data_IF_000241257500
#
_entry.id   IF_000241257500
#
_cell.length_a   1.000
_cell.length_b   1.000
_cell.length_c   1.000
_cell.angle_alpha   90.00
_cell.angle_beta   90.00
_cell.angle_gamma   90.00
#
_symmetry.space_group_name_H-M   'P 1'
#
loop_
_entity.id
_entity.type
_entity.pdbx_description
1 polymer ?
#
# COMPACT_ATOMS: atom_id res chain seq x y z
N UNK A 1 -4.52 23.38 -14.70
CA UNK A 1 -4.84 21.50 -15.01
C UNK A 1 -4.28 20.89 -15.81
N UNK A 2 -2.94 21.06 -16.36
CA UNK A 2 -3.08 20.21 -17.63
C UNK A 2 -3.30 18.91 -17.70
N UNK A 3 -4.44 18.75 -18.54
CA UNK A 3 -5.10 17.53 -18.51
C UNK A 3 -4.07 17.15 -20.49
N UNK A 4 -3.23 15.53 -19.14
CA UNK A 4 -2.74 15.21 -20.47
C UNK A 4 -2.97 14.22 -21.02
N UNK A 5 -3.66 15.16 -22.13
CA UNK A 5 -4.71 14.12 -23.55
C UNK A 5 -3.46 13.53 -24.34
N UNK A 6 -3.28 12.43 -23.94
CA UNK A 6 -1.85 11.38 -24.85
C UNK A 6 -2.90 11.43 -26.37
N UNK A 7 -1.60 11.63 -27.10
CA UNK A 7 -2.13 11.92 -28.60
C UNK A 7 -3.16 10.22 -28.83
N UNK A 8 -3.72 10.34 -30.10
CA UNK A 8 -4.60 9.38 -30.15
C UNK A 8 -3.96 8.11 -31.48
N UNK A 9 -2.46 7.71 -30.88
CA UNK A 9 -2.20 7.11 -31.84
C UNK A 9 -2.50 5.12 -30.67
N UNK A 10 -3.21 4.45 -31.30
CA UNK A 10 -3.23 3.31 -30.63
C UNK A 10 -4.59 3.25 -29.89
N UNK A 11 -5.41 4.09 -29.48
CA UNK A 11 -6.61 3.31 -28.61
C UNK A 11 -7.68 2.50 -28.95
N UNK A 12 -8.19 1.99 -28.38
CA UNK A 12 -9.00 0.29 -28.63
C UNK A 12 -10.34 1.02 -28.56
N UNK A 13 -11.44 1.20 -29.18
CA UNK A 13 -12.94 1.49 -28.90
C UNK A 13 -13.31 0.35 -28.81
N UNK A 14 -14.46 0.59 -27.88
CA UNK A 14 -15.60 0.09 -27.83
C UNK A 14 -16.83 -0.17 -28.63
N UNK A 15 -17.04 -1.23 -29.38
CA UNK A 15 -18.53 -0.83 -31.18
C UNK A 15 -19.65 -0.61 -30.23
N UNK A 16 -19.99 -1.07 -28.99
CA UNK A 16 -20.89 -0.97 -27.89
C UNK A 16 -21.52 0.37 -27.22
N UNK A 17 -20.31 1.08 -27.33
CA UNK A 17 -20.56 2.23 -26.44
C UNK A 17 -19.59 3.24 -26.87
N UNK A 18 -18.72 3.09 -27.60
CA UNK A 18 -17.49 4.53 -28.40
C UNK A 18 -16.67 4.88 -27.34
N UNK A 19 -16.71 4.35 -26.10
CA UNK A 19 -15.35 4.27 -25.22
C UNK A 19 -14.28 3.17 -25.65
N UNK A 20 -13.10 4.42 -25.80
CA UNK A 20 -11.53 4.39 -26.09
C UNK A 20 -10.74 3.69 -24.23
N UNK A 21 -10.22 2.50 -24.81
CA UNK A 21 -8.95 2.34 -23.87
C UNK A 21 -7.74 2.73 -24.45
N UNK A 22 -6.80 2.50 -23.72
CA UNK A 22 -5.41 2.71 -24.27
C UNK A 22 -4.65 1.33 -24.27
N UNK A 23 -5.38 0.07 -24.06
CA UNK A 23 -5.02 -1.54 -23.99
C UNK A 23 -5.91 -1.88 -24.68
N UNK A 24 -5.82 -3.47 -25.31
CA UNK A 24 -6.71 -4.48 -25.88
C UNK A 24 -7.31 -4.67 -24.23
N UNK A 25 -6.23 -4.91 -23.69
CA UNK A 25 -6.55 -5.59 -22.25
C UNK A 25 -7.85 -4.45 -21.62
N UNK A 26 -7.59 -3.54 -21.53
CA UNK A 26 -8.17 -2.34 -21.00
C UNK A 26 -9.95 -2.90 -21.71
N UNK A 27 -9.81 -2.84 -23.06
CA UNK A 27 -10.88 -2.60 -23.85
C UNK A 27 -11.98 -4.11 -23.30
N UNK A 28 -10.94 -4.63 -23.44
CA UNK A 28 -11.77 -6.33 -23.06
C UNK A 28 -12.52 -6.60 -21.91
N UNK A 29 -11.38 -5.70 -20.84
CA UNK A 29 -12.37 -5.41 -19.44
C UNK A 29 -13.35 -5.02 -19.87
N UNK A 30 -13.20 -3.70 -20.05
CA UNK A 30 -14.77 -2.83 -20.26
C UNK A 30 -15.76 -3.26 -20.54
N UNK A 31 -15.90 -4.66 -21.93
CA UNK A 31 -16.91 -4.99 -22.47
C UNK A 31 -17.40 -5.77 -21.69
N UNK A 32 -16.32 -6.58 -20.92
CA UNK A 32 -17.14 -8.05 -20.15
C UNK A 32 -17.34 -7.50 -18.62
N UNK A 33 -17.17 -5.95 -18.10
CA UNK A 33 -17.81 -5.27 -17.12
C UNK A 33 -18.56 -4.82 -17.13
N UNK A 34 -18.90 -4.24 -18.06
CA UNK A 34 -19.87 -2.67 -18.74
C UNK A 34 -21.29 -3.72 -19.79
N UNK A 35 -20.80 -4.15 -20.48
CA UNK A 35 -22.07 -4.45 -21.57
C UNK A 35 -21.99 -6.36 -21.09
N UNK A 36 -21.22 -7.33 -20.62
CA UNK A 36 -21.09 -8.30 -20.56
C UNK A 36 -21.17 -9.14 -19.19
N UNK A 37 -22.61 -8.44 -18.47
CA UNK A 37 -22.89 -8.53 -17.02
C UNK A 37 -21.78 -9.26 -16.01
N UNK A 38 -20.63 -8.33 -16.17
CA UNK A 38 -19.11 -8.54 -15.94
C UNK A 38 -18.98 -8.48 -14.04
N UNK A 39 -20.09 -9.12 -13.51
CA UNK A 39 -19.94 -9.36 -12.13
C UNK A 39 -19.57 -10.82 -11.73
N UNK A 40 -18.86 -11.69 -11.97
CA UNK A 40 -18.70 -12.95 -12.32
C UNK A 40 -18.46 -13.88 -10.79
N UNK A 41 -18.14 -12.55 -9.45
CA UNK A 41 -17.88 -13.18 -8.43
C UNK A 41 -19.20 -12.51 -7.70
N UNK A 42 -19.87 -13.11 -7.52
CA UNK A 42 -21.24 -12.99 -6.60
C UNK A 42 -21.00 -13.55 -5.14
N UNK A 43 -21.40 -12.88 -4.44
CA UNK A 43 -21.55 -13.45 -2.36
C UNK A 43 -22.60 -14.12 -2.60
N UNK A 44 -22.51 -14.76 -1.53
CA UNK A 44 -23.03 -16.00 -1.05
C UNK A 44 -23.79 -15.41 0.04
N UNK A 45 -23.78 -14.65 0.90
CA UNK A 45 -24.74 -13.80 1.68
C UNK A 45 -25.83 -12.68 1.41
N UNK A 46 -25.27 -12.43 -0.14
CA UNK A 46 -26.15 -11.70 -0.66
C UNK A 46 -26.33 -11.27 -1.90
N UNK A 47 -27.01 -10.43 -2.61
CA UNK A 47 -27.37 -10.10 -3.95
C UNK A 47 -26.26 -9.75 -4.64
N UNK A 48 -24.93 -9.02 -4.05
CA UNK A 48 -23.58 -8.52 -4.53
C UNK A 48 -22.81 -8.98 -5.26
N UNK A 49 -22.55 -8.50 -6.29
CA UNK A 49 -21.66 -9.32 -7.13
C UNK A 49 -20.55 -8.15 -7.10
N UNK A 50 -19.06 -8.80 -7.52
CA UNK A 50 -18.18 -8.32 -7.59
C UNK A 50 -17.56 -8.49 -9.24
N UNK A 51 -16.27 -7.35 -9.47
CA UNK A 51 -15.35 -7.46 -10.56
C UNK A 51 -14.23 -8.48 -10.17
N UNK A 52 -13.30 -8.55 -9.05
CA UNK A 52 -12.27 -9.34 -8.77
C UNK A 52 -12.57 -10.37 -7.62
N UNK A 53 -11.79 -11.30 -7.69
CA UNK A 53 -12.03 -12.65 -6.59
C UNK A 53 -11.73 -11.56 -5.04
N UNK A 54 -10.53 -10.93 -5.08
CA UNK A 54 -10.24 -10.14 -4.11
C UNK A 54 -11.40 -8.92 -3.48
N UNK A 55 -12.33 -8.41 -4.13
CA UNK A 55 -12.99 -7.61 -3.98
C UNK A 55 -13.75 -8.40 -3.31
N UNK A 56 -13.99 -9.49 -3.80
CA UNK A 56 -15.52 -10.45 -3.27
C UNK A 56 -14.64 -11.00 -2.15
N UNK A 57 -13.41 -11.22 -1.48
CA UNK A 57 -12.92 -11.68 -0.59
C UNK A 57 -13.18 -10.48 0.82
N UNK A 58 -12.63 -9.24 -0.03
CA UNK A 58 -12.52 -8.36 1.32
C UNK A 58 -14.27 -7.85 1.22
N UNK A 59 -15.30 -8.29 0.59
CA UNK A 59 -16.44 -8.05 0.71
C UNK A 59 -17.24 -9.22 1.88
N UNK A 60 -16.61 -10.14 1.78
CA UNK A 60 -17.18 -11.51 2.45
C UNK A 60 -16.98 -11.30 4.16
N UNK A 61 -15.52 -10.50 4.57
CA UNK A 61 -15.65 -10.35 5.60
C UNK A 61 -16.31 -9.14 6.41
N UNK A 62 -17.09 -8.81 5.47
CA UNK A 62 -17.87 -7.86 6.04
C UNK A 62 -19.58 -9.25 7.05
N UNK A 63 -19.31 -10.20 6.06
CA UNK A 63 -20.75 -11.06 6.58
C UNK A 63 -19.92 -11.81 8.05
N UNK A 64 -18.64 -12.50 7.64
CA UNK A 64 -17.62 -13.32 8.53
C UNK A 64 -17.25 -12.59 9.96
N UNK A 65 -17.28 -11.49 9.67
CA UNK A 65 -16.19 -10.28 10.59
C UNK A 65 -14.47 -10.69 10.54
N UNK A 66 -14.39 -11.44 9.51
CA UNK A 66 -12.66 -11.76 9.36
C UNK A 66 -11.93 -10.61 9.11
N UNK A 67 -11.15 -10.66 9.88
CA UNK A 67 -9.23 -9.30 9.92
C UNK A 67 -8.91 -9.76 8.40
N UNK A 68 -8.70 -9.16 7.42
CA UNK A 68 -7.96 -9.32 6.56
C UNK A 68 -6.26 -8.10 6.56
N UNK A 69 -6.57 -7.36 7.18
CA UNK A 69 -5.37 -6.40 6.89
C UNK A 69 -5.27 -5.52 8.57
N UNK A 70 -4.38 -5.76 9.16
CA UNK A 70 -4.00 -4.82 9.86
C UNK A 70 -3.13 -3.69 10.01
N UNK A 71 -2.75 -2.72 10.59
CA UNK A 71 -2.10 -2.24 11.17
C UNK A 71 -0.89 -2.45 11.81
N UNK A 72 0.55 -2.24 11.36
CA UNK A 72 1.70 -2.72 12.30
C UNK A 72 2.08 -1.60 13.45
N UNK A 73 1.59 -0.52 13.27
CA UNK A 73 1.57 0.57 14.05
C UNK A 73 1.09 0.89 15.65
N UNK A 74 -0.32 -0.11 14.93
CA UNK A 74 -1.20 0.07 15.88
C UNK A 74 -2.75 -1.52 16.24
N UNK A 75 -3.23 -1.03 16.95
CA UNK A 75 -4.19 -2.42 17.41
C UNK A 75 -5.42 -2.78 15.96
N UNK A 76 -5.44 -1.47 15.30
CA UNK A 76 -6.56 -1.39 14.35
C UNK A 76 -6.29 -2.49 13.13
N UNK A 77 -7.87 -2.93 13.23
CA UNK A 77 -7.85 -4.16 11.94
C UNK A 77 -9.18 -3.64 10.87
N UNK A 78 -8.70 -4.01 9.74
CA UNK A 78 -9.42 -3.62 8.36
C UNK A 78 -9.85 -4.71 7.72
N UNK A 79 -10.89 -4.98 6.88
CA UNK A 79 -11.81 -5.85 5.84
C UNK A 79 -11.07 -5.60 4.62
N UNK A 80 -10.38 -4.36 4.23
CA UNK A 80 -10.24 -4.02 2.96
C UNK A 80 -8.77 -3.15 2.64
N UNK A 81 -8.17 -3.53 1.86
CA UNK A 81 -6.85 -2.63 1.57
C UNK A 81 -6.83 -1.05 1.66
N UNK A 82 -7.78 -0.81 1.24
CA UNK A 82 -7.79 0.69 0.78
C UNK A 82 -8.47 1.37 2.11
N UNK A 83 -9.03 0.80 3.36
CA UNK A 83 -9.04 1.31 4.58
C UNK A 83 -7.81 1.41 5.13
N UNK A 84 -7.28 0.42 5.21
CA UNK A 84 -6.13 0.22 5.49
C UNK A 84 -4.95 1.19 4.93
N UNK A 85 -4.75 2.01 4.19
CA UNK A 85 -4.28 2.57 3.11
C UNK A 85 -4.64 3.78 3.76
N UNK A 86 -5.80 4.02 3.96
CA UNK A 86 -6.51 5.60 4.37
C UNK A 86 -6.01 5.49 5.46
N UNK A 87 -6.05 4.82 6.65
CA UNK A 87 -5.95 4.72 7.96
C UNK A 87 -4.46 4.96 8.46
N UNK A 88 -3.25 4.37 7.94
CA UNK A 88 -1.96 4.95 7.91
C UNK A 88 -1.59 6.28 7.61
N UNK A 89 -2.50 6.17 5.83
CA UNK A 89 -1.92 8.02 5.54
C UNK A 89 -2.76 9.17 6.57
N UNK A 90 -3.62 8.82 7.56
CA UNK A 90 -4.04 9.78 8.37
C UNK A 90 -3.46 9.70 10.08
N UNK A 91 -3.80 8.86 10.31
CA UNK A 91 -3.23 8.07 11.95
C UNK A 91 -1.78 8.10 11.66
N UNK A 92 -1.29 7.41 10.95
CA UNK A 92 0.97 7.20 11.20
C UNK A 92 1.13 7.72 10.06
N UNK A 93 1.11 9.16 9.84
CA UNK A 93 1.81 10.19 8.92
C UNK A 93 3.36 10.11 8.16
N UNK A 94 3.90 9.84 9.65
CA UNK A 94 5.45 9.63 9.83
C UNK A 94 5.82 8.41 9.21
N UNK A 95 5.25 7.46 9.24
CA UNK A 95 5.54 5.75 9.04
C UNK A 95 4.91 5.81 7.11
N UNK A 96 3.47 6.13 7.39
CA UNK A 96 3.57 6.38 5.56
C UNK A 96 4.40 7.12 4.81
N UNK A 97 4.77 8.25 4.82
CA UNK A 97 5.87 9.05 4.25
C UNK A 97 7.04 7.74 4.28
N UNK A 98 7.63 7.32 5.02
CA UNK A 98 8.77 6.58 5.16
C UNK A 98 8.18 5.50 4.32
N UNK A 99 7.31 4.97 4.18
CA UNK A 99 7.00 3.78 3.80
C UNK A 99 6.95 4.09 2.01
N UNK A 100 6.20 4.82 1.72
CA UNK A 100 6.06 5.82 0.46
C UNK A 100 7.26 5.99 -0.22
N UNK A 101 8.53 6.45 0.24
CA UNK A 101 9.50 6.87 0.14
C UNK A 101 10.73 5.37 -0.57
N UNK A 102 10.41 4.55 0.34
CA UNK A 102 10.52 3.33 -0.14
C UNK A 102 9.95 2.55 -1.13
N UNK A 103 8.62 2.74 -1.55
CA UNK A 103 8.20 2.18 -2.41
C UNK A 103 8.66 2.06 -3.32
N UNK A 104 8.92 1.34 -4.30
CA UNK A 104 9.76 1.26 -5.47
C UNK A 104 11.12 1.92 -5.46
N UNK A 105 11.64 1.88 -4.27
CA UNK A 105 13.26 1.80 -4.20
C UNK A 105 14.38 0.39 -4.52
N UNK A 106 15.32 0.86 -4.58
CA UNK A 106 16.11 -0.74 -5.18
C UNK A 106 16.73 -1.10 -4.26
N UNK A 107 16.77 -2.25 -3.99
CA UNK A 107 17.17 -3.02 -2.45
C UNK A 107 18.27 -2.33 -2.22
N UNK A 108 19.36 -2.16 -2.62
CA UNK A 108 20.43 -1.48 -2.69
C UNK A 108 20.51 -0.61 -1.51
N UNK A 109 19.61 0.49 -2.03
CA UNK A 109 19.67 1.57 -1.07
C UNK A 109 18.83 1.57 -0.46
N UNK A 110 17.95 0.39 -0.04
CA UNK A 110 17.30 0.02 1.72
C UNK A 110 18.06 -0.51 2.70
N UNK A 111 19.17 -1.43 2.63
CA UNK A 111 20.64 -1.98 2.78
C UNK A 111 21.41 -0.74 3.73
N UNK A 112 21.52 0.35 2.84
CA UNK A 112 22.21 1.97 3.50
C UNK A 112 21.85 2.44 4.30
N UNK A 113 20.08 2.82 4.17
CA UNK A 113 19.56 3.33 5.12
C UNK A 113 19.49 2.64 6.38
N UNK A 114 19.44 1.72 6.39
CA UNK A 114 19.89 0.54 7.58
C UNK A 114 20.93 0.48 8.83
N UNK A 115 21.92 0.63 7.66
CA UNK A 115 23.21 1.02 8.20
C UNK A 115 23.83 2.04 8.89
N UNK A 116 22.93 3.43 8.66
CA UNK A 116 23.20 4.59 8.48
C UNK A 116 22.81 4.89 10.24
N UNK A 117 21.74 4.24 10.22
CA UNK A 117 20.96 3.90 11.46
C UNK A 117 21.63 3.18 13.11
N UNK A 118 22.28 2.48 12.76
CA UNK A 118 22.96 1.58 13.52
C UNK A 118 24.65 2.29 14.01
N UNK A 119 24.45 3.36 13.34
CA UNK A 119 26.04 4.19 13.45
C UNK A 119 26.11 5.26 14.20
N UNK A 120 24.87 6.00 14.59
CA UNK A 120 24.37 7.03 15.59
C UNK A 120 24.03 6.88 17.22
N UNK A 121 24.30 5.38 18.00
CA UNK A 121 24.28 5.71 18.90
C UNK A 121 25.66 5.12 19.83
N UNK A 122 26.63 5.86 19.30
CA UNK A 122 28.14 5.32 20.08
C UNK A 122 28.53 6.94 20.24
N UNK A 123 27.92 7.58 20.93
CA UNK A 123 28.92 9.06 21.86
C UNK A 123 28.35 9.49 22.97
N UNK A 124 28.25 8.25 23.78
CA UNK A 124 28.16 8.77 25.60
C UNK A 124 29.18 7.12 26.50
N UNK A 125 30.14 7.15 26.15
CA UNK A 125 30.92 6.45 27.32
C UNK A 125 32.09 7.44 27.88
N UNK A 126 32.41 8.22 28.61
CA UNK A 126 33.55 8.00 29.29
C UNK A 126 34.72 8.75 28.51
N UNK A 127 35.17 9.76 29.07
CA UNK A 127 36.64 9.72 29.60
C UNK A 127 36.96 10.57 31.27
N UNK A 128 37.22 9.41 31.71
CA UNK A 128 37.28 9.71 33.77
C UNK A 128 38.88 9.09 33.55
N UNK A 129 40.08 10.31 33.13
CA UNK A 129 41.08 9.60 33.98
C UNK A 129 42.39 10.76 33.81
N UNK A 130 42.61 10.97 35.26
CA UNK A 130 43.87 11.14 35.91
C UNK A 130 43.88 11.55 37.48
N UNK A 131 44.13 10.64 37.60
CA UNK A 131 45.32 9.79 38.61
C UNK A 131 45.76 10.60 39.61
N UNK A 132 45.35 9.88 41.23
CA UNK A 132 46.28 9.44 42.25
C UNK A 132 46.49 10.66 42.92
N UNK A 133 46.99 10.57 44.37
CA UNK A 133 47.49 9.82 45.14
C UNK A 133 47.33 9.67 46.57
N UNK A 134 47.22 8.60 47.89
CA UNK A 134 47.50 8.64 49.10
C UNK A 134 46.34 8.31 49.86
N UNK A 135 46.64 7.28 50.43
CA UNK A 135 45.74 6.28 51.37
C UNK A 135 46.75 6.46 52.70
N UNK A 136 46.67 5.88 53.96
CA UNK A 136 45.84 6.34 55.10
C UNK A 136 46.41 5.98 56.08
N UNK A 137 45.37 6.90 57.31
CA UNK A 137 45.14 6.55 58.85
C UNK A 137 44.27 7.86 59.27
#
# INVERSE_FOLDING_TARGET
MRKHTRPAVNQFACTECGKTAPTKNALRGHIRYVHKSGRQYKCTYCDKAFKRPLTLKEHMATHTGDILYSCQHCTKTFNSNANLHSHRKKVHPKEWEHARKIRGMPEELLKKTLMEAETNDIDDVGNEEESAVFLPL
#
